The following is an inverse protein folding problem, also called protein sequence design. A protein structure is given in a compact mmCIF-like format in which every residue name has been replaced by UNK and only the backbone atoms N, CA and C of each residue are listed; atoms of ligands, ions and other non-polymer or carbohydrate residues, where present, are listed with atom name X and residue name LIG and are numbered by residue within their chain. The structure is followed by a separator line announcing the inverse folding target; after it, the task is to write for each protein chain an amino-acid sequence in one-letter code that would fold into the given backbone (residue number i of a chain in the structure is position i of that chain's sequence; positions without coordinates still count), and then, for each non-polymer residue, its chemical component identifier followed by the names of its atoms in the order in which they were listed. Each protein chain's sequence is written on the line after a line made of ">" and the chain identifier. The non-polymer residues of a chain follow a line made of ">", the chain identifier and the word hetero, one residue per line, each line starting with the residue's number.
data_IF_823689587313
#
_entry.id   IF_823689587313
#
_cell.length_a   1.000
_cell.length_b   1.000
_cell.length_c   1.000
_cell.angle_alpha   90.00
_cell.angle_beta   90.00
_cell.angle_gamma   90.00
#
_symmetry.space_group_name_H-M   'P 1'
#
loop_
_entity.id
_entity.type
_entity.pdbx_description
1 polymer ?
#
# COMPACT_ATOMS: atom_id res chain seq x y z
N UNK A 1 -10.40 -1.20 10.92
CA UNK A 1 -9.71 -1.70 10.15
C UNK A 1 -8.25 -0.94 11.18
N UNK A 2 -7.96 -0.17 11.65
CA UNK A 2 -7.20 0.61 12.52
C UNK A 2 -6.63 -0.06 13.07
N UNK A 3 -7.43 -0.54 14.72
CA UNK A 3 -7.36 -0.93 15.98
C UNK A 3 -6.76 -2.39 15.76
N UNK A 4 -7.02 -3.27 14.59
CA UNK A 4 -6.35 -4.87 14.81
C UNK A 4 -4.90 -4.63 13.87
N UNK A 5 -4.83 -4.24 12.92
CA UNK A 5 -3.63 -4.07 12.57
C UNK A 5 -2.70 -3.17 13.58
N UNK A 6 -3.42 -1.69 14.09
CA UNK A 6 -2.06 -1.20 15.36
C UNK A 6 -1.98 -2.16 16.03
N UNK A 7 -2.43 -2.87 16.83
CA UNK A 7 -2.25 -4.02 17.74
C UNK A 7 -1.00 -5.07 17.56
N UNK A 8 -1.60 -5.74 16.05
CA UNK A 8 -0.73 -6.66 15.50
C UNK A 8 0.81 -5.93 15.40
N UNK A 9 0.81 -4.75 14.80
CA UNK A 9 2.03 -3.78 14.72
C UNK A 9 2.63 -3.77 15.62
N UNK A 10 1.87 -3.36 17.05
CA UNK A 10 2.53 -2.59 18.19
C UNK A 10 3.19 -3.99 18.95
N UNK A 11 2.53 -5.02 18.92
CA UNK A 11 3.12 -6.44 19.24
C UNK A 11 4.65 -7.16 18.53
N UNK A 12 4.60 -6.47 17.06
CA UNK A 12 5.42 -6.88 16.18
C UNK A 12 6.84 -5.96 16.28
N UNK A 13 6.55 -4.65 16.63
CA UNK A 13 7.26 -3.58 16.79
C UNK A 13 7.91 -3.69 18.34
N UNK A 14 7.09 -4.42 18.78
CA UNK A 14 7.92 -5.01 20.22
C UNK A 14 8.75 -5.98 20.62
N UNK A 15 8.26 -6.98 19.39
CA UNK A 15 9.26 -8.29 19.22
C UNK A 15 10.18 -8.12 18.04
N UNK A 16 10.09 -6.89 17.52
CA UNK A 16 11.16 -6.23 16.47
C UNK A 16 11.95 -5.43 16.82
N UNK A 17 12.97 -4.79 17.24
CA UNK A 17 13.14 -3.10 17.87
C UNK A 17 13.96 -2.51 16.72
N UNK A 18 14.50 -3.47 15.73
CA UNK A 18 14.47 -2.72 14.53
C UNK A 18 13.31 -2.31 13.68
N UNK A 19 11.95 -2.55 13.87
CA UNK A 19 11.15 -2.59 12.46
C UNK A 19 10.53 -0.93 12.93
N UNK A 20 10.63 0.02 11.59
CA UNK A 20 10.43 1.26 11.62
C UNK A 20 8.96 1.50 11.31
N UNK A 21 8.68 0.75 9.95
CA UNK A 21 7.92 1.19 9.24
C UNK A 21 6.87 -0.06 8.80
N UNK A 22 5.69 0.15 8.33
CA UNK A 22 5.15 -0.83 7.41
C UNK A 22 3.94 -0.70 6.75
N UNK A 23 4.23 -0.61 5.05
CA UNK A 23 3.45 0.12 4.08
C UNK A 23 3.04 -1.16 3.41
N UNK A 24 1.72 -0.91 3.72
CA UNK A 24 0.76 -1.65 2.95
C UNK A 24 0.03 -0.37 1.59
N UNK A 25 0.50 -1.29 0.32
CA UNK A 25 0.25 -0.75 -0.85
C UNK A 25 -0.31 -1.45 -2.23
N UNK A 26 -1.13 -0.48 -2.85
CA UNK A 26 -1.62 -1.19 -4.02
C UNK A 26 -0.27 -1.34 -5.43
N UNK A 27 -0.25 -2.65 -5.98
CA UNK A 27 0.76 -2.35 -6.89
C UNK A 27 -0.12 -2.69 -8.21
N UNK A 28 0.30 -2.09 -9.53
CA UNK A 28 1.83 -1.69 -9.38
C UNK A 28 1.48 -0.24 -9.30
N UNK A 29 0.60 0.40 -8.65
CA UNK A 29 0.08 1.86 -8.76
C UNK A 29 0.98 2.43 -7.53
N UNK A 30 1.17 2.12 -6.50
CA UNK A 30 1.95 2.56 -5.43
C UNK A 30 1.04 3.51 -4.47
N UNK A 31 -0.17 2.94 -4.75
CA UNK A 31 -1.23 4.00 -4.03
C UNK A 31 -1.37 2.92 -2.41
N UNK A 32 -1.43 4.42 -1.27
CA UNK A 32 -1.00 3.50 0.01
C UNK A 32 -2.18 3.43 0.75
N UNK A 33 -2.62 1.86 1.19
CA UNK A 33 -3.58 1.41 1.03
C UNK A 33 -3.73 1.73 3.26
N UNK A 34 -2.74 1.35 3.56
CA UNK A 34 -2.19 1.67 4.61
C UNK A 34 -0.62 2.21 5.36
N UNK A 35 -0.97 2.80 6.35
CA UNK A 35 0.98 2.42 6.57
C UNK A 35 0.53 2.60 8.01
N UNK A 36 1.95 2.26 8.74
CA UNK A 36 2.42 2.30 10.30
C UNK A 36 3.70 2.64 10.27
N UNK A 37 4.42 3.56 11.16
CA UNK A 37 5.63 3.85 11.24
C UNK A 37 5.55 4.18 13.39
N UNK A 38 7.16 4.10 13.59
CA UNK A 38 7.33 3.61 14.69
C UNK A 38 7.47 5.40 15.57
N UNK A 39 7.92 6.07 14.75
CA UNK A 39 7.93 7.75 15.09
C UNK A 39 6.45 8.53 14.55
N UNK A 40 5.56 7.73 13.88
CA UNK A 40 4.74 8.47 13.15
C UNK A 40 4.87 9.58 12.23
N UNK A 41 6.13 9.27 11.70
CA UNK A 41 6.64 9.98 10.31
C UNK A 41 5.56 9.78 8.80
N UNK A 42 4.59 9.71 8.72
CA UNK A 42 3.64 9.22 7.71
C UNK A 42 4.37 9.20 6.36
N UNK A 43 4.84 10.19 6.33
CA UNK A 43 5.25 11.13 4.68
C UNK A 43 6.33 10.46 3.82
N UNK A 44 7.14 9.09 4.99
CA UNK A 44 8.14 8.23 4.82
C UNK A 44 7.41 7.15 3.17
N UNK A 45 5.79 6.88 3.97
CA UNK A 45 5.05 6.06 3.32
C UNK A 45 5.34 6.01 1.63
N UNK A 46 5.01 7.21 1.45
CA UNK A 46 4.67 7.89 -0.44
C UNK A 46 6.00 7.53 -0.71
N UNK A 47 7.75 7.52 -0.37
CA UNK A 47 8.72 7.20 -1.02
C UNK A 47 8.48 5.34 -1.45
N UNK A 48 8.25 4.72 -0.26
CA UNK A 48 8.54 3.25 -0.12
C UNK A 48 7.22 2.73 -1.82
N UNK A 49 5.88 3.21 -1.52
CA UNK A 49 4.93 2.83 -2.49
C UNK A 49 5.50 3.33 -4.12
N UNK A 50 5.69 4.62 -3.91
CA UNK A 50 6.14 5.24 -5.31
C UNK A 50 7.99 4.02 -5.80
N UNK A 51 8.39 4.03 -4.62
CA UNK A 51 9.97 3.16 -4.88
C UNK A 51 9.39 1.65 -5.39
N UNK A 52 8.56 1.16 -4.91
CA UNK A 52 7.87 -0.71 -5.10
C UNK A 52 7.47 -0.23 -7.10
N UNK A 53 6.53 0.60 -7.09
CA UNK A 53 6.18 0.84 -8.41
C UNK A 53 7.15 1.17 -9.20
N UNK A 54 8.18 1.90 -9.04
CA UNK A 54 9.62 2.00 -10.51
C UNK A 54 10.14 0.69 -10.29
N UNK A 55 10.29 -0.39 -9.60
CA UNK A 55 10.80 -1.42 -8.97
C UNK A 55 10.09 -2.35 -10.13
N UNK A 56 8.31 -2.53 -9.88
CA UNK A 56 7.62 -3.24 -10.88
C UNK A 56 7.89 -3.10 -12.39
N UNK A 57 7.82 -1.16 -12.59
CA UNK A 57 7.65 -1.77 -14.17
C UNK A 57 9.17 -1.74 -14.69
N UNK A 58 10.27 -1.62 -13.81
CA UNK A 58 11.57 -2.72 -13.94
C UNK A 58 11.69 -3.87 -14.47
N UNK A 59 11.09 -4.46 -13.12
CA UNK A 59 10.64 -5.92 -13.44
C UNK A 59 9.99 -6.60 -14.65
N UNK A 60 8.83 -5.76 -15.19
CA UNK A 60 7.96 -5.81 -15.94
C UNK A 60 9.04 -5.33 -17.47
N UNK A 61 9.81 -4.64 -17.70
CA UNK A 61 10.70 -4.09 -18.75
C UNK A 61 11.35 -5.48 -19.06
N UNK A 62 11.78 -6.18 -18.11
CA UNK A 62 12.91 -7.13 -17.86
C UNK A 62 12.05 -8.83 -18.62
N UNK A 63 10.37 -8.49 -18.43
CA UNK A 63 9.84 -10.08 -18.88
C UNK A 63 9.67 -10.57 -17.45
N UNK A 64 9.72 -10.20 -16.12
CA UNK A 64 9.63 -10.79 -15.13
C UNK A 64 8.18 -10.90 -14.91
N UNK A 65 7.51 -12.07 -14.19
CA UNK A 65 6.44 -12.46 -13.61
C UNK A 65 6.28 -11.05 -12.09
N UNK A 66 5.48 -10.12 -12.19
CA UNK A 66 5.23 -9.16 -11.18
C UNK A 66 3.92 -9.99 -9.87
N UNK A 67 3.78 -11.17 -10.07
CA UNK A 67 3.25 -11.65 -9.18
C UNK A 67 3.86 -12.40 -8.03
N UNK A 68 5.00 -13.01 -7.91
CA UNK A 68 6.34 -13.35 -7.34
C UNK A 68 7.49 -12.30 -7.00
N UNK A 69 7.04 -11.04 -7.21
CA UNK A 69 8.25 -10.46 -7.05
C UNK A 69 8.96 -10.31 -5.17
N UNK A 70 9.91 -9.95 -5.22
CA UNK A 70 9.91 -9.02 -4.16
C UNK A 70 11.18 -7.70 -4.46
N UNK A 71 11.03 -7.09 -3.68
CA UNK A 71 12.29 -5.77 -3.75
C UNK A 71 12.92 -5.88 -2.00
N UNK A 72 14.18 -6.12 -2.86
CA UNK A 72 14.84 -5.69 -1.33
C UNK A 72 16.04 -4.31 -1.51
N UNK A 73 16.00 -3.28 -0.73
CA UNK A 73 16.89 -2.46 -0.63
C UNK A 73 17.69 -2.42 0.61
N UNK A 74 19.13 -2.27 0.96
CA UNK A 74 20.09 -2.27 1.76
C UNK A 74 20.65 -1.04 1.74
N UNK A 75 21.17 -0.64 2.83
CA UNK A 75 21.82 0.59 3.08
C UNK A 75 22.57 0.67 4.45
N UNK A 76 23.61 1.41 5.05
CA UNK A 76 24.00 1.11 6.39
C UNK A 76 23.69 1.32 7.43
N UNK A 77 22.31 2.03 6.94
CA UNK A 77 21.33 2.91 8.20
C UNK A 77 20.08 2.49 8.35
N UNK A 78 19.91 1.64 7.34
CA UNK A 78 18.22 0.91 6.69
C UNK A 78 18.39 -0.79 5.81
N UNK A 79 17.43 -1.51 6.37
CA UNK A 79 16.85 -2.21 5.27
C UNK A 79 15.44 -2.61 4.80
N UNK A 80 14.98 -2.53 3.69
CA UNK A 80 13.54 -2.41 3.12
C UNK A 80 13.71 -3.50 2.29
N UNK A 81 12.86 -4.49 2.75
CA UNK A 81 11.65 -5.59 2.05
C UNK A 81 10.45 -5.15 1.16
N UNK A 82 10.26 -5.30 0.18
CA UNK A 82 8.52 -5.49 -0.48
C UNK A 82 8.19 -6.88 -0.52
N UNK A 83 7.03 -7.47 -0.51
CA UNK A 83 6.62 -8.32 -0.93
C UNK A 83 5.14 -8.47 -1.18
N UNK A 84 4.59 -9.03 -2.61
CA UNK A 84 3.70 -9.61 -2.06
C UNK A 84 2.42 -10.04 -1.02
N UNK A 85 1.60 -9.31 -0.65
CA UNK A 85 1.01 -9.98 0.53
C UNK A 85 0.59 -10.92 0.56
N UNK A 86 0.51 -11.55 -0.61
CA UNK A 86 -0.20 -12.91 -1.13
C UNK A 86 0.73 -13.32 -2.40
N UNK A 87 0.71 -15.29 -2.24
CA UNK A 87 1.57 -15.37 -3.61
C UNK A 87 0.92 -16.20 -4.38
N UNK A 88 1.12 -15.99 -5.45
CA UNK A 88 0.48 -17.06 -6.67
C UNK A 88 0.09 -18.18 -6.60
N UNK A 89 -1.40 -18.91 -6.18
CA UNK A 89 -1.20 -20.44 -5.78
C UNK A 89 -2.09 -20.55 -4.11
N UNK A 90 -1.91 -19.53 -3.26
CA UNK A 90 -2.35 -19.20 -1.98
C UNK A 90 -3.98 -19.44 -2.20
N UNK A 91 -4.71 -20.30 -1.79
CA UNK A 91 -6.01 -20.58 -1.94
C UNK A 91 -6.50 -19.77 -0.42
N UNK A 92 -7.61 -18.71 -1.15
CA UNK A 92 -8.51 -17.95 -0.06
C UNK A 92 -8.89 -16.86 -1.29
N UNK A 93 -10.46 -16.64 -0.98
CA UNK A 93 -11.35 -15.95 -2.14
C UNK A 93 -10.94 -14.31 -2.04
N UNK A 94 -10.57 -13.55 -1.31
CA UNK A 94 -10.98 -12.45 -0.91
C UNK A 94 -9.89 -10.90 -0.98
N UNK A 95 -8.77 -11.82 -1.08
CA UNK A 95 -7.19 -10.46 -1.22
C UNK A 95 -7.32 -10.75 -2.34
N UNK A 96 -6.71 -9.46 -2.77
CA UNK A 96 -5.98 -9.26 -3.99
C UNK A 96 -4.99 -9.63 -3.89
N UNK A 97 -4.08 -10.49 -5.18
CA UNK A 97 -2.53 -10.43 -5.10
C UNK A 97 -1.88 -9.29 -5.83
N UNK A 98 -2.79 -8.38 -5.92
CA UNK A 98 -1.90 -6.64 -6.09
C UNK A 98 -1.61 -5.76 -4.86
N UNK A 99 -1.67 -6.43 -3.76
CA UNK A 99 -1.50 -5.63 -2.70
C UNK A 99 0.00 -6.08 -2.24
N UNK A 100 0.64 -5.16 -1.80
CA UNK A 100 2.35 -5.20 -1.81
C UNK A 100 2.28 -5.04 0.18
N UNK A 101 3.22 -5.39 0.88
CA UNK A 101 3.80 -5.05 1.99
C UNK A 101 5.07 -4.85 2.18
N UNK A 102 4.87 -3.42 2.15
CA UNK A 102 6.86 -3.04 2.45
C UNK A 102 7.01 -3.00 4.25
N UNK A 103 8.31 -3.64 4.69
CA UNK A 103 8.90 -3.61 5.54
C UNK A 103 10.43 -2.56 6.13
N UNK A 104 10.49 -1.56 6.91
CA UNK A 104 11.73 -1.23 6.83
C UNK A 104 12.41 -1.13 8.37
N UNK A 105 13.39 -1.67 8.05
CA UNK A 105 13.89 -2.21 9.36
C UNK A 105 15.14 -1.31 9.76
N UNK A 106 15.75 -0.63 10.43
CA UNK A 106 16.88 0.03 11.09
C UNK A 106 17.92 -0.45 11.86
N UNK A 107 19.16 0.30 11.22
CA UNK A 107 20.15 -0.15 11.87
C UNK A 107 20.84 -1.46 11.13
N UNK A 108 22.05 -2.06 11.23
CA UNK A 108 22.98 -3.25 10.67
C UNK A 108 22.04 -4.15 11.23
N UNK A 109 20.98 -5.44 10.27
CA UNK A 109 20.29 -6.47 10.24
C UNK A 109 21.43 -7.05 9.30
N UNK A 110 21.14 -8.15 9.25
CA UNK A 110 21.85 -9.22 8.50
C UNK A 110 20.17 -9.69 7.57
N UNK A 111 20.88 -9.81 6.00
CA UNK A 111 19.95 -10.07 5.24
C UNK A 111 18.80 -11.27 5.49
N UNK A 112 19.44 -12.33 5.60
CA UNK A 112 18.72 -13.61 6.36
C UNK A 112 17.30 -13.31 7.30
N UNK A 113 17.90 -12.02 8.53
CA UNK A 113 16.58 -11.82 9.73
C UNK A 113 15.49 -10.75 8.62
N UNK A 114 16.34 -9.84 7.78
CA UNK A 114 15.22 -8.87 7.03
C UNK A 114 14.48 -9.94 6.61
N UNK A 115 14.68 -10.48 5.88
CA UNK A 115 13.62 -11.82 5.42
C UNK A 115 12.73 -12.74 6.03
N UNK A 116 12.99 -12.88 6.79
CA UNK A 116 12.95 -13.95 8.49
C UNK A 116 11.82 -12.88 8.87
N UNK A 117 12.02 -11.66 9.10
CA UNK A 117 10.96 -10.74 9.88
C UNK A 117 10.12 -10.59 8.63
N UNK A 118 10.61 -9.72 7.28
CA UNK A 118 9.52 -9.26 6.68
C UNK A 118 8.33 -10.77 5.90
N UNK A 119 8.89 -11.86 6.30
CA UNK A 119 8.17 -13.15 6.10
C UNK A 119 6.61 -12.65 7.03
N UNK A 120 7.56 -13.09 8.40
CA UNK A 120 6.77 -12.84 9.62
C UNK A 120 5.35 -11.89 10.23
N UNK A 121 5.68 -10.49 9.31
CA UNK A 121 5.04 -9.60 9.28
C UNK A 121 4.18 -9.81 8.19
N UNK A 122 4.32 -9.81 7.11
CA UNK A 122 3.33 -10.60 6.26
C UNK A 122 2.48 -11.38 6.57
N UNK A 123 3.16 -12.28 6.66
CA UNK A 123 1.95 -13.21 7.78
C UNK A 123 0.79 -12.80 8.90
N UNK A 124 1.24 -12.07 9.72
CA UNK A 124 0.57 -11.87 10.12
C UNK A 124 -0.35 -10.59 10.28
N UNK A 125 0.01 -10.13 9.43
CA UNK A 125 -0.76 -8.60 8.69
C UNK A 125 -1.64 -9.15 7.63
N UNK A 126 -1.34 -10.07 6.78
CA UNK A 126 -2.34 -10.68 5.94
C UNK A 126 -3.19 -11.41 7.44
N UNK A 127 -2.81 -12.32 8.37
CA UNK A 127 -3.98 -12.96 9.10
C UNK A 127 -4.93 -11.89 9.54
N UNK A 128 -4.51 -10.58 10.13
CA UNK A 128 -5.03 -9.86 10.52
C UNK A 128 -6.03 -9.21 9.69
N UNK A 129 -5.70 -9.24 8.32
CA UNK A 129 -6.22 -8.18 7.62
C UNK A 129 -7.57 -9.59 7.21
N UNK A 130 -7.18 -10.49 7.41
CA UNK A 130 -7.88 -11.72 6.58
C UNK A 130 -9.85 -11.91 7.42
N UNK A 131 -9.08 -11.96 8.85
CA UNK A 131 -9.65 -11.28 9.92
C UNK A 131 -10.90 -10.33 10.00
N UNK A 132 -10.27 -9.23 9.34
CA UNK A 132 -10.81 -7.83 8.84
C UNK A 132 -12.11 -8.27 7.89
N UNK A 133 -11.53 -9.27 6.67
CA UNK A 133 -12.28 -9.08 5.35
C UNK A 133 -13.12 -10.18 5.35
N UNK A 134 -13.52 -10.83 6.35
CA UNK A 134 -14.30 -12.30 6.50
C UNK A 134 -15.73 -10.92 7.10
N UNK A 135 -15.95 -10.00 7.01
CA UNK A 135 -17.05 -9.09 7.80
C UNK A 135 -17.22 -7.30 7.44
N UNK A 136 -17.13 -7.22 6.00
CA UNK A 136 -17.38 -5.62 5.91
C UNK A 136 -17.57 -5.55 4.15
N UNK A 137 -18.39 -3.70 4.50
CA UNK A 137 -18.66 -3.26 3.36
C UNK A 137 -17.67 -2.73 2.74
N UNK A 138 -16.70 -2.47 3.11
CA UNK A 138 -15.21 -1.77 2.99
C UNK A 138 -14.94 -2.67 2.05
N UNK A 139 -14.55 -4.04 1.84
CA UNK A 139 -14.31 -4.96 1.05
C UNK A 139 -14.51 -4.48 -0.67
N UNK A 140 -15.99 -4.71 -0.70
CA UNK A 140 -16.52 -3.96 -1.88
C UNK A 140 -16.08 -2.70 -2.63
N UNK A 141 -15.05 -1.72 -1.72
CA UNK A 141 -15.07 -0.26 -1.64
C UNK A 141 -13.91 -0.62 -2.58
N UNK A 142 -12.60 -1.10 -1.60
CA UNK A 142 -11.55 -1.36 -1.90
C UNK A 142 -11.46 -2.30 -3.18
N UNK A 143 -11.99 -3.26 -2.89
CA UNK A 143 -12.37 -4.27 -4.48
C UNK A 143 -12.56 -3.40 -5.80
N UNK A 144 -13.78 -2.65 -5.71
CA UNK A 144 -14.00 -1.64 -6.80
C UNK A 144 -12.82 -0.75 -7.26
N UNK A 145 -12.69 -0.65 -6.16
CA UNK A 145 -11.36 1.02 -6.21
C UNK A 145 -10.09 0.25 -7.00
N UNK A 146 -9.69 -0.64 -6.69
CA UNK A 146 -8.94 -1.75 -7.28
C UNK A 146 -9.33 -2.55 -8.53
N UNK A 147 -10.28 -2.79 -8.98
CA UNK A 147 -10.86 -3.48 -10.16
C UNK A 147 -11.02 -2.19 -10.90
N UNK A 148 -11.10 -0.77 -10.62
CA UNK A 148 -11.80 -0.12 -11.42
C UNK A 148 -10.47 0.86 -12.68
N UNK A 149 -9.16 0.37 -12.39
CA UNK A 149 -8.46 1.87 -12.96
C UNK A 149 -7.29 1.11 -14.00
N UNK A 150 -7.67 1.53 -15.02
CA UNK A 150 -6.46 1.86 -16.37
C UNK A 150 -5.50 3.03 -15.61
N UNK A 151 -4.54 2.76 -15.46
CA UNK A 151 -3.31 3.66 -15.72
C UNK A 151 -3.86 5.03 -14.39
N UNK A 152 -2.99 4.91 -12.90
CA UNK A 152 -3.53 5.49 -11.95
C UNK A 152 -2.96 6.80 -11.26
N UNK A 153 -2.18 7.07 -12.55
CA UNK A 153 -1.39 8.64 -12.43
C UNK A 153 -2.58 9.69 -13.39
N UNK A 154 -3.03 9.42 -14.22
CA UNK A 154 -3.89 9.76 -15.19
C UNK A 154 -5.15 9.93 -13.65
N UNK A 155 -5.48 9.30 -13.65
CA UNK A 155 -6.83 8.86 -12.67
C UNK A 155 -6.77 10.05 -11.43
N UNK A 156 -5.76 9.99 -11.18
CA UNK A 156 -5.20 10.57 -9.34
C UNK A 156 -4.98 12.49 -9.87
N UNK A 157 -4.03 12.72 -11.31
CA UNK A 157 -4.06 13.94 -11.58
C UNK A 157 -5.20 13.87 -12.30
N UNK A 158 -6.60 13.74 -12.99
CA UNK A 158 -7.50 13.93 -13.30
C UNK A 158 -8.59 14.51 -12.03
N UNK A 159 -8.48 13.07 -11.25
CA UNK A 159 -8.78 13.69 -10.14
C UNK A 159 -8.47 15.36 -8.86
N UNK A 160 -7.31 15.62 -9.05
CA UNK A 160 -6.77 16.58 -8.30
C UNK A 160 -7.27 17.82 -8.91
N UNK A 161 -7.08 18.26 -10.58
CA UNK A 161 -7.44 18.54 -11.58
C UNK A 161 -9.09 19.28 -11.60
N UNK A 162 -10.08 18.11 -11.08
CA UNK A 162 -11.43 18.50 -11.22
C UNK A 162 -11.98 18.65 -10.03
N UNK A 163 -11.05 18.18 -8.89
CA UNK A 163 -11.86 18.64 -7.54
C UNK A 163 -10.62 19.90 -7.22
N UNK A 164 -10.02 20.18 -7.31
CA UNK A 164 -9.09 21.50 -6.87
C UNK A 164 -8.18 21.16 -6.02
N UNK A 165 -7.97 19.88 -5.55
CA UNK A 165 -7.33 19.36 -4.64
C UNK A 165 -5.87 18.83 -4.50
N UNK A 166 -5.14 19.44 -4.01
CA UNK A 166 -4.02 18.82 -4.69
C UNK A 166 -3.51 17.80 -4.35
N UNK A 167 -2.54 16.96 -5.33
CA UNK A 167 -2.07 15.46 -5.16
C UNK A 167 -1.76 15.18 -3.67
N UNK A 168 -0.48 15.65 -3.27
CA UNK A 168 -0.61 15.81 -1.50
C UNK A 168 -1.39 15.41 -0.66
N UNK A 169 -2.49 16.53 -0.46
CA UNK A 169 -3.71 16.51 -0.11
C UNK A 169 -4.76 15.16 -0.17
N UNK A 170 -4.87 14.97 -1.49
CA UNK A 170 -4.99 13.69 -2.00
C UNK A 170 -4.83 12.34 -1.25
N UNK A 171 -3.01 12.12 -1.35
CA UNK A 171 -2.72 11.29 -0.84
C UNK A 171 -2.58 10.74 0.84
N UNK A 172 -3.41 11.98 1.37
CA UNK A 172 -3.65 11.95 2.52
C UNK A 172 -5.14 12.53 3.08
N UNK A 173 -5.64 11.96 2.45
CA UNK A 173 -7.72 12.00 2.75
C UNK A 173 -7.90 11.75 3.58
N UNK A 174 -7.59 10.70 4.78
CA UNK A 174 -8.19 11.20 5.85
C UNK A 174 -8.04 12.91 6.75
N UNK A 175 -7.56 13.31 5.92
CA UNK A 175 -6.95 14.90 6.49
C UNK A 175 -7.80 15.76 5.98
N UNK A 176 -8.76 15.57 4.65
CA UNK A 176 -9.63 16.52 4.08
C UNK A 176 -10.44 16.82 5.22
N UNK A 177 -10.62 18.16 4.74
CA UNK A 177 -11.86 19.13 5.54
C UNK A 177 -13.15 18.63 4.92
N UNK A 178 -14.13 18.88 5.77
CA UNK A 178 -15.64 18.64 4.54
C UNK A 178 -16.00 19.35 3.53
N UNK A 179 -15.61 20.56 3.02
CA UNK A 179 -15.53 21.38 2.39
C UNK A 179 -14.19 20.43 0.74
N UNK A 180 -13.26 19.98 1.17
CA UNK A 180 -12.68 19.25 0.53
C UNK A 180 -13.60 18.07 0.21
N UNK A 181 -13.54 17.12 1.16
CA UNK A 181 -14.16 16.14 1.19
C UNK A 181 -15.51 15.85 -0.07
N UNK A 182 -16.09 16.62 -0.08
CA UNK A 182 -17.37 17.16 -1.04
C UNK A 182 -16.76 17.58 -2.38
N UNK A 183 -15.43 18.15 -2.28
CA UNK A 183 -15.64 19.01 -3.58
C UNK A 183 -14.47 17.18 -4.35
N UNK A 184 -13.83 16.32 -3.88
CA UNK A 184 -13.62 14.94 -4.80
C UNK A 184 -14.54 14.15 -4.56
N UNK A 185 -15.61 13.99 -3.49
CA UNK A 185 -16.71 12.97 -4.19
C UNK A 185 -17.58 14.03 -5.31
N UNK A 186 -17.88 15.05 -5.15
CA UNK A 186 -18.25 16.08 -6.96
C UNK A 186 -17.35 15.72 -7.92
N UNK A 187 -16.60 15.46 -7.67
CA UNK A 187 -14.78 15.32 -8.84
C UNK A 187 -15.37 13.65 -9.37
N UNK A 188 -15.38 13.05 -8.36
CA UNK A 188 -15.27 11.57 -8.81
C UNK A 188 -16.19 10.84 -9.44
N UNK A 189 -17.76 11.67 -9.39
CA UNK A 189 -19.29 11.86 -9.57
C UNK A 189 -19.20 12.21 -10.83
N UNK A 190 -18.30 13.41 -11.36
CA UNK A 190 -18.19 13.71 -12.69
C UNK A 190 -17.08 13.38 -13.59
N UNK A 191 -16.22 12.21 -12.86
CA UNK A 191 -15.28 11.10 -14.06
C UNK A 191 -15.76 9.98 -13.85
N UNK A 192 -16.84 9.61 -13.41
CA UNK A 192 -17.63 8.54 -13.53
C UNK A 192 -18.82 8.73 -14.29
N UNK A 193 -19.74 10.04 -14.53
CA UNK A 193 -20.48 9.99 -16.01
C UNK A 193 -19.88 11.04 -16.73
N UNK A 194 -18.74 11.13 -16.82
CA UNK A 194 -17.66 11.38 -18.68
C UNK A 194 -17.51 9.95 -19.23
N UNK A 195 -18.12 9.44 -19.89
CA UNK A 195 -17.35 8.54 -20.88
C UNK A 195 -16.35 9.09 -21.50
N UNK A 196 -15.26 8.43 -21.35
CA UNK A 196 -14.24 8.59 -22.27
C UNK A 196 -14.04 9.25 -23.86
N UNK A 197 -13.85 10.37 -23.91
CA UNK A 197 -13.48 11.19 -25.06
C UNK A 197 -12.17 11.77 -24.93
N UNK A 198 -11.74 11.78 -26.06
CA UNK A 198 -10.31 11.52 -26.38
C UNK A 198 -9.01 10.74 -24.87
#
# INVERSE_FOLDING_TARGET
>A
MDATLERTLATLGAAIPQLQAVVLSAAPDGLIAWCWTRDREADIALGFAALDRAAAQCLEGLGSDLDSRGLMLTTDAHSICAAPLREVGEVGRELSPKLVLTSVFAGEIQRGMVMLHGTRIRMRVREALDGVWAGGPWRRELAEFLLGREAPELALARLSETSGVGLQRLAHASELDARERESVRAAIDRLQTAPLLN
#
